data_IF_205059486600
#
_entry.id   IF_205059486600
#
_cell.length_a   1.000
_cell.length_b   1.000
_cell.length_c   1.000
_cell.angle_alpha   90.00
_cell.angle_beta   90.00
_cell.angle_gamma   90.00
#
_symmetry.space_group_name_H-M   'P 1'
#
loop_
_entity.id
_entity.type
_entity.pdbx_description
1 polymer ?
#
# COMPACT_ATOMS: atom_id res chain seq x y z
N UNK A 1 15.78 14.86 -13.25
CA UNK A 1 15.55 15.16 -12.02
C UNK A 1 14.13 14.57 -11.73
N UNK A 2 12.90 15.10 -12.96
CA UNK A 2 11.70 14.53 -12.01
C UNK A 2 11.75 13.08 -12.61
N UNK A 3 12.19 12.49 -13.26
CA UNK A 3 11.60 11.12 -13.29
C UNK A 3 12.43 9.94 -12.24
N UNK A 4 13.50 10.61 -11.56
CA UNK A 4 14.22 10.57 -10.35
C UNK A 4 13.56 10.08 -9.06
N UNK A 5 12.69 11.27 -9.22
CA UNK A 5 11.79 11.53 -8.00
C UNK A 5 10.39 11.14 -8.23
N UNK A 6 10.18 10.52 -9.04
CA UNK A 6 8.96 9.76 -9.67
C UNK A 6 9.39 8.33 -9.55
N UNK A 7 10.42 7.85 -9.30
CA UNK A 7 10.79 6.55 -9.30
C UNK A 7 10.92 5.87 -7.56
N UNK A 8 11.67 6.96 -6.99
CA UNK A 8 11.84 7.08 -5.49
C UNK A 8 10.50 7.33 -4.67
N UNK A 9 9.31 7.92 -5.72
CA UNK A 9 7.86 7.95 -5.52
C UNK A 9 7.40 6.56 -5.30
N UNK A 10 7.37 5.84 -6.23
CA UNK A 10 6.98 4.49 -6.77
C UNK A 10 7.44 3.09 -5.86
N UNK A 11 8.62 3.49 -4.81
CA UNK A 11 9.45 2.66 -4.44
C UNK A 11 8.74 3.11 -2.78
N UNK A 12 8.89 4.03 -2.66
CA UNK A 12 8.45 4.52 -1.14
C UNK A 12 6.87 4.10 -1.41
N UNK A 13 6.16 4.35 -1.67
CA UNK A 13 4.97 3.95 -1.84
C UNK A 13 4.69 2.54 -2.26
N UNK A 14 5.47 1.57 -2.39
CA UNK A 14 5.39 0.19 -2.84
C UNK A 14 4.79 0.06 -4.32
N UNK A 15 4.83 0.85 -5.31
CA UNK A 15 3.87 0.92 -6.31
C UNK A 15 4.72 -0.06 -7.67
N UNK A 16 6.11 -0.05 -7.44
CA UNK A 16 6.86 -0.66 -8.37
C UNK A 16 6.79 -2.35 -7.85
N UNK A 17 6.55 -3.21 -9.24
CA UNK A 17 6.75 -4.40 -9.30
C UNK A 17 8.27 -4.98 -9.37
N UNK A 18 8.45 -6.46 -8.55
CA UNK A 18 9.48 -7.10 -7.90
C UNK A 18 10.61 -6.69 -8.37
N UNK A 19 10.82 -7.05 -9.87
CA UNK A 19 11.41 -6.89 -10.78
C UNK A 19 12.91 -5.18 -10.82
N UNK A 20 11.37 -4.42 -10.73
CA UNK A 20 11.89 -2.90 -10.31
C UNK A 20 12.31 -2.49 -8.79
N UNK A 21 11.45 -3.02 -7.93
CA UNK A 21 12.11 -3.10 -6.82
C UNK A 21 13.63 -3.84 -6.44
N UNK A 22 14.13 -4.95 -6.84
CA UNK A 22 15.64 -5.51 -7.08
C UNK A 22 16.78 -4.66 -7.39
N UNK A 23 15.71 -3.73 -8.82
CA UNK A 23 16.85 -2.96 -9.60
C UNK A 23 16.45 -1.72 -8.22
N UNK A 24 15.99 -1.07 -7.98
CA UNK A 24 16.05 0.07 -7.19
C UNK A 24 16.71 -0.12 -5.84
N UNK A 25 16.61 -1.45 -5.37
CA UNK A 25 17.83 -2.11 -3.98
C UNK A 25 18.97 -1.87 -4.48
N UNK A 26 19.23 -2.20 -5.73
CA UNK A 26 20.50 -2.36 -6.37
C UNK A 26 21.21 -0.41 -6.42
N UNK A 27 19.87 -0.21 -7.22
CA UNK A 27 20.36 1.70 -7.11
C UNK A 27 20.62 2.15 -5.77
N UNK A 28 19.88 1.95 -4.09
CA UNK A 28 20.33 2.35 -3.47
C UNK A 28 21.49 2.01 -3.03
N UNK A 29 22.13 1.41 -3.08
CA UNK A 29 23.88 0.86 -2.40
C UNK A 29 24.88 1.58 -4.16
N UNK A 30 24.10 2.25 -5.02
CA UNK A 30 25.41 2.53 -6.05
C UNK A 30 25.09 4.29 -5.92
N UNK A 31 23.62 4.58 -5.69
CA UNK A 31 23.88 5.80 -6.08
C UNK A 31 23.02 6.82 -4.81
N UNK A 32 24.13 7.73 -4.45
CA UNK A 32 23.79 8.25 -3.26
C UNK A 32 22.95 9.24 -3.54
N UNK A 33 22.37 10.16 -4.74
CA UNK A 33 21.46 11.08 -5.01
C UNK A 33 20.15 10.38 -5.03
N UNK A 34 19.83 9.12 -5.40
CA UNK A 34 18.64 8.33 -5.97
C UNK A 34 18.20 8.15 -3.82
N UNK A 35 19.40 7.13 -3.21
CA UNK A 35 19.24 7.36 -1.65
C UNK A 35 18.65 8.50 -0.42
N UNK A 36 19.08 9.54 -1.06
CA UNK A 36 18.99 11.27 -0.49
C UNK A 36 17.45 11.21 -0.89
N UNK A 37 16.98 11.10 -2.06
CA UNK A 37 15.88 11.31 -2.10
C UNK A 37 14.84 10.34 -2.22
N UNK A 38 14.89 9.42 -1.31
CA UNK A 38 14.42 8.51 -0.82
C UNK A 38 14.23 8.56 0.68
N UNK A 39 15.11 9.33 1.37
CA UNK A 39 15.50 9.41 2.22
C UNK A 39 14.59 11.08 2.47
N UNK A 40 14.38 11.84 1.57
CA UNK A 40 13.47 13.39 1.92
C UNK A 40 12.01 13.00 1.30
N UNK A 41 12.13 11.73 1.26
CA UNK A 41 10.53 11.63 0.59
C UNK A 41 9.95 10.52 1.89
N UNK A 42 10.53 10.03 2.37
CA UNK A 42 10.23 9.17 3.43
C UNK A 42 10.10 10.04 5.00
N UNK A 43 10.95 11.36 4.87
CA UNK A 43 11.14 11.91 6.19
C UNK A 43 9.83 13.11 5.77
N UNK A 44 9.40 13.05 4.79
CA UNK A 44 8.02 13.79 4.19
C UNK A 44 6.94 13.26 4.61
N UNK A 45 6.99 12.03 4.46
CA UNK A 45 5.67 11.18 5.01
C UNK A 45 5.77 10.93 6.27
N UNK A 46 6.90 11.13 7.09
CA UNK A 46 6.76 10.71 8.27
C UNK A 46 6.32 12.24 9.32
N UNK A 47 6.51 13.34 8.72
CA UNK A 47 5.34 14.16 9.46
C UNK A 47 3.91 14.23 8.93
N UNK A 48 3.40 13.51 8.02
CA UNK A 48 2.30 13.51 7.66
C UNK A 48 1.63 12.44 8.87
N UNK A 49 2.59 11.60 9.24
CA UNK A 49 2.07 10.29 10.10
C UNK A 49 2.21 10.68 11.73
N UNK A 50 3.17 12.06 11.82
CA UNK A 50 3.44 12.72 13.10
C UNK A 50 2.12 13.60 13.20
N UNK A 51 1.30 13.91 12.46
CA UNK A 51 0.49 14.86 12.54
C UNK A 51 -0.74 14.17 12.76
N UNK A 52 -0.66 12.80 13.29
CA UNK A 52 -1.88 11.93 14.18
C UNK A 52 -1.77 12.77 16.11
N UNK A 53 -2.55 13.36 16.12
CA UNK A 53 -2.64 14.28 17.76
C UNK A 53 -1.79 13.48 18.81
N UNK A 54 -1.25 14.08 19.46
CA UNK A 54 -0.81 13.81 20.82
C UNK A 54 -2.50 13.64 21.65
N UNK A 55 -2.74 12.37 21.69
CA UNK A 55 -4.66 12.37 22.11
C UNK A 55 -5.04 11.14 21.69
N UNK A 56 -4.79 10.31 20.33
CA UNK A 56 -5.66 9.38 20.16
C UNK A 56 -7.12 9.94 19.03
N UNK A 57 -7.42 9.18 17.85
CA UNK A 57 -8.69 9.20 17.55
C UNK A 57 -9.53 9.11 18.27
N UNK A 58 -11.08 9.92 18.51
CA UNK A 58 -12.14 9.76 19.51
C UNK A 58 -12.57 8.60 18.64
N UNK A 59 -13.27 7.48 19.12
CA UNK A 59 -13.46 6.49 18.39
C UNK A 59 -15.26 6.86 17.84
N UNK A 60 -15.65 8.07 17.45
CA UNK A 60 -16.61 8.82 16.58
C UNK A 60 -15.55 9.32 15.06
N UNK A 61 -13.96 9.08 15.49
CA UNK A 61 -13.51 10.40 14.24
C UNK A 61 -14.07 10.12 12.65
N UNK A 62 -13.97 8.61 13.13
CA UNK A 62 -14.34 8.07 11.43
C UNK A 62 -16.02 8.50 11.15
N UNK A 63 -17.04 8.13 11.68
CA UNK A 63 -18.13 8.86 11.76
C UNK A 63 -18.45 10.13 11.80
N UNK A 64 -17.27 11.33 11.78
CA UNK A 64 -17.33 12.11 11.72
C UNK A 64 -16.34 12.91 10.03
N UNK A 65 -15.60 11.63 9.95
CA UNK A 65 -15.47 11.84 8.26
C UNK A 65 -16.41 11.65 7.40
N UNK A 66 -17.12 10.48 7.79
CA UNK A 66 -18.06 10.03 7.02
C UNK A 66 -19.51 11.00 6.78
N UNK A 67 -19.40 11.42 7.82
CA UNK A 67 -20.43 12.78 7.86
C UNK A 67 -20.32 14.04 6.40
N UNK A 68 -18.97 14.16 7.09
CA UNK A 68 -18.48 15.65 6.24
C UNK A 68 -18.07 15.39 4.94
N UNK A 69 -17.68 14.00 4.24
CA UNK A 69 -17.81 13.62 2.82
C UNK A 69 -18.99 13.25 2.60
N UNK A 70 -20.17 13.01 2.97
CA UNK A 70 -21.50 13.05 2.63
C UNK A 70 -21.99 14.69 2.20
N UNK A 71 -21.77 15.27 3.06
CA UNK A 71 -22.05 16.53 3.33
C UNK A 71 -21.40 17.54 2.03
N UNK A 72 -20.14 16.97 1.59
CA UNK A 72 -19.51 17.82 0.32
C UNK A 72 -20.65 17.91 -0.98
N UNK A 73 -20.45 19.17 -1.81
CA UNK A 73 -21.14 19.34 -2.82
C UNK A 73 -21.17 18.23 -3.70
N UNK A 74 -19.77 17.69 -4.52
CA UNK A 74 -19.57 16.54 -5.11
C UNK A 74 -20.49 15.05 -4.55
N UNK A 75 -20.84 14.92 -3.56
CA UNK A 75 -21.67 14.00 -3.15
C UNK A 75 -22.91 14.14 -3.06
N UNK A 76 -23.36 15.35 -3.30
CA UNK A 76 -25.28 16.07 -3.54
C UNK A 76 -25.46 15.97 -4.93
N UNK A 77 -24.25 15.43 -5.80
CA UNK A 77 -25.15 15.21 -7.08
C UNK A 77 -25.25 13.60 -7.53
N UNK A 78 -26.62 13.37 -6.92
CA UNK A 78 -27.25 11.76 -7.20
C UNK A 78 -28.67 12.47 -7.46
N UNK A 79 -29.19 12.92 -8.45
CA UNK A 79 -30.53 13.41 -8.84
C UNK A 79 -30.57 13.69 -10.14
N UNK A 80 -30.44 12.40 -10.80
CA UNK A 80 -31.15 12.86 -11.96
C UNK A 80 -30.80 13.55 -13.06
N UNK A 81 -30.29 12.61 -14.09
CA UNK A 81 -30.31 13.38 -15.34
C UNK A 81 -29.42 12.61 -16.22
N UNK A 82 -29.68 11.65 -17.31
CA UNK A 82 -28.72 11.03 -18.16
C UNK A 82 -27.19 9.83 -17.49
N UNK A 83 -28.09 8.87 -17.08
CA UNK A 83 -26.89 7.55 -17.17
C UNK A 83 -26.51 7.44 -18.40
N UNK A 84 -25.76 8.29 -19.42
CA UNK A 84 -25.35 7.52 -20.37
C UNK A 84 -24.07 7.20 -20.13
N UNK A 85 -24.32 5.81 -19.92
CA UNK A 85 -23.68 4.73 -19.95
C UNK A 85 -22.63 4.56 -18.76
N UNK A 86 -22.33 3.42 -18.29
CA UNK A 86 -21.43 3.79 -17.12
C UNK A 86 -19.88 3.70 -17.74
N UNK A 87 -19.28 4.69 -17.60
CA UNK A 87 -18.14 5.03 -18.51
C UNK A 87 -16.84 3.70 -17.14
N UNK A 88 -17.28 2.91 -18.12
CA UNK A 88 -16.69 1.84 -17.63
C UNK A 88 -15.19 2.25 -17.66
N UNK A 89 -14.20 2.25 -16.61
CA UNK A 89 -13.03 2.76 -16.83
C UNK A 89 -12.87 1.31 -17.42
N UNK A 90 -12.49 1.53 -18.79
CA UNK A 90 -12.02 0.33 -19.41
C UNK A 90 -10.43 -0.41 -19.53
N UNK A 91 -9.67 0.58 -19.16
CA UNK A 91 -8.42 0.35 -18.00
C UNK A 91 -8.18 1.25 -17.29
N UNK A 92 -7.67 0.85 -16.33
CA UNK A 92 -6.28 1.67 -15.48
C UNK A 92 -5.83 1.25 -16.06
N UNK A 93 -5.16 2.24 -16.86
CA UNK A 93 -3.60 2.63 -17.12
C UNK A 93 -2.66 1.51 -16.60
N UNK A 94 -2.54 1.30 -15.25
CA UNK A 94 -2.04 1.12 -14.45
C UNK A 94 -2.75 -0.10 -13.30
N UNK A 95 -2.63 -1.71 -13.40
CA UNK A 95 -3.42 -2.61 -12.84
C UNK A 95 -3.08 -2.03 -11.20
N UNK A 96 -4.05 -1.61 -10.32
CA UNK A 96 -3.66 -2.14 -8.87
C UNK A 96 -2.62 -2.82 -8.69
N UNK A 97 -1.64 -2.81 -8.09
CA UNK A 97 -0.65 -3.68 -7.96
C UNK A 97 -0.86 -3.99 -6.10
N UNK A 98 -2.08 -4.77 -6.44
CA UNK A 98 -2.50 -5.42 -5.22
C UNK A 98 -1.65 -6.14 -4.31
N UNK A 99 -1.27 -6.34 -3.39
CA UNK A 99 -0.71 -7.15 -2.33
C UNK A 99 -1.75 -8.64 -2.25
N UNK A 100 -1.56 -9.41 -3.94
CA UNK A 100 -2.71 -10.49 -3.53
C UNK A 100 -1.36 -11.80 -3.50
N UNK A 101 -1.64 -12.81 -2.89
CA UNK A 101 -1.28 -13.86 -1.94
C UNK A 101 -0.46 -14.42 -3.15
N UNK A 102 0.02 -14.14 -4.24
CA UNK A 102 0.53 -14.39 -5.61
C UNK A 102 2.25 -13.54 -5.09
N UNK A 103 2.38 -12.49 -4.75
CA UNK A 103 3.58 -12.09 -4.49
C UNK A 103 4.58 -13.60 -2.89
N UNK A 104 3.54 -13.77 -2.66
CA UNK A 104 4.42 -14.75 -1.91
C UNK A 104 4.91 -16.29 -2.65
N UNK A 105 5.75 -15.55 -3.73
CA UNK A 105 6.83 -16.79 -4.01
C UNK A 105 6.22 -18.05 -4.94
N UNK A 106 4.86 -17.97 -5.36
CA UNK A 106 4.31 -19.16 -5.82
C UNK A 106 4.60 -20.16 -4.92
N UNK A 107 4.93 -21.79 -6.12
CA UNK A 107 5.29 -23.04 -4.67
C UNK A 107 5.86 -22.44 -4.18
N UNK A 108 7.14 -21.80 -3.64
CA UNK A 108 8.05 -21.77 -2.77
C UNK A 108 6.96 -21.28 -1.68
N UNK A 109 6.44 -20.41 -1.80
CA UNK A 109 5.65 -19.46 -0.58
C UNK A 109 4.66 -20.76 0.11
N UNK A 110 4.01 -21.44 -0.63
CA UNK A 110 3.44 -22.87 -0.20
C UNK A 110 4.12 -23.55 0.98
N UNK A 111 5.24 -24.07 0.16
CA UNK A 111 6.21 -25.01 0.74
C UNK A 111 6.44 -24.58 2.43
N UNK A 112 6.53 -22.83 2.32
CA UNK A 112 7.06 -22.38 3.96
C UNK A 112 5.81 -22.52 4.68
N UNK A 113 4.48 -22.13 4.04
CA UNK A 113 3.69 -22.07 4.97
C UNK A 113 2.81 -23.79 5.23
N UNK A 114 3.26 -24.86 4.56
CA UNK A 114 3.18 -25.97 4.95
C UNK A 114 3.77 -26.49 6.19
N UNK A 115 4.84 -26.38 5.79
CA UNK A 115 6.21 -26.07 7.28
C UNK A 115 6.07 -25.52 8.23
N UNK A 116 5.52 -24.56 8.41
CA UNK A 116 5.03 -24.19 9.89
C UNK A 116 3.99 -24.29 10.10
N UNK A 117 3.19 -25.08 9.60
CA UNK A 117 1.74 -25.27 10.03
C UNK A 117 1.61 -26.72 10.98
N UNK A 118 3.22 -27.97 10.06
CA UNK A 118 3.59 -28.80 10.25
C UNK A 118 4.00 -28.72 11.68
N UNK A 119 5.15 -27.85 12.13
CA UNK A 119 5.78 -27.17 13.21
C UNK A 119 4.94 -27.12 14.26
N UNK A 120 4.19 -25.91 14.30
CA UNK A 120 2.87 -25.47 14.69
C UNK A 120 2.45 -26.45 15.16
N UNK A 121 1.91 -27.80 14.59
CA UNK A 121 0.79 -28.44 14.91
C UNK A 121 2.07 -30.12 15.82
N UNK A 122 2.95 -30.02 15.63
CA UNK A 122 4.09 -30.42 16.42
C UNK A 122 4.14 -30.56 17.87
N UNK A 123 4.55 -28.88 17.99
CA UNK A 123 5.00 -28.22 19.18
C UNK A 123 3.60 -28.01 19.80
N UNK A 124 2.22 -28.61 19.18
CA UNK A 124 0.98 -28.15 19.86
C UNK A 124 0.96 -29.50 20.58
N UNK A 125 1.29 -30.24 20.28
CA UNK A 125 1.22 -31.98 20.33
C UNK A 125 1.93 -32.41 21.25
N UNK A 126 3.26 -32.12 21.54
CA UNK A 126 4.12 -32.31 22.71
C UNK A 126 4.08 -31.33 23.95
N UNK A 127 3.30 -30.20 23.08
CA UNK A 127 2.97 -28.67 24.69
C UNK A 127 1.22 -29.59 25.44
N UNK A 128 1.25 -30.67 24.66
CA UNK A 128 -0.41 -30.82 25.07
C UNK A 128 -0.26 -32.04 25.89
N UNK A 129 0.93 -33.03 25.84
CA UNK A 129 1.34 -34.16 26.60
C UNK A 129 2.01 -33.51 27.76
#
# INVERSE_FOLDING_TARGET
MSDRIARAGDYVLGLMNDADRERAERDLEIDPAFRDAVLQLAERMHMFDRAEKPGGLPANHWELVTQRIAELPQMRTSGVGDARSPTVIRNLSQSPYGVGVHSLGGRRGAVVAIVLIAVFALGYLVGKL
#
